data_IF_508933268525
#
_entry.id   IF_508933268525
#
_cell.length_a   1.000
_cell.length_b   1.000
_cell.length_c   1.000
_cell.angle_alpha   90.00
_cell.angle_beta   90.00
_cell.angle_gamma   90.00
#
_symmetry.space_group_name_H-M   'P 1'
#
loop_
_entity.id
_entity.type
_entity.pdbx_description
1 polymer ?
#
# COMPACT_ATOMS: atom_id res chain seq x y z
N UNK A 1 -22.22 -12.64 46.72
CA UNK A 1 -22.74 -12.41 45.45
C UNK A 1 -21.42 -12.14 44.41
N UNK A 2 -21.38 -13.15 43.30
CA UNK A 2 -20.24 -13.14 42.50
C UNK A 2 -21.00 -12.23 41.07
N UNK A 3 -20.03 -11.62 40.85
CA UNK A 3 -20.54 -10.36 39.83
C UNK A 3 -19.99 -11.03 38.57
N UNK A 4 -20.96 -12.00 37.58
CA UNK A 4 -20.54 -12.07 36.83
C UNK A 4 -20.37 -10.78 35.64
N UNK A 5 -18.80 -10.88 34.91
CA UNK A 5 -18.58 -10.00 33.83
C UNK A 5 -18.21 -10.47 32.59
N UNK A 6 -20.09 -9.94 32.20
CA UNK A 6 -20.07 -10.38 30.82
C UNK A 6 -19.27 -9.47 29.76
N UNK A 7 -17.85 -9.78 29.43
CA UNK A 7 -16.59 -9.41 28.42
C UNK A 7 -17.50 -9.25 27.15
N UNK A 8 -17.65 -8.07 26.76
CA UNK A 8 -18.01 -7.71 25.80
C UNK A 8 -17.92 -8.36 24.98
N UNK A 9 -18.54 -8.96 23.40
CA UNK A 9 -18.37 -9.48 22.15
C UNK A 9 -17.02 -8.93 21.50
N UNK A 10 -16.18 -9.23 21.34
CA UNK A 10 -15.21 -8.86 20.49
C UNK A 10 -15.76 -8.93 18.69
N UNK A 11 -16.45 -7.71 18.64
CA UNK A 11 -17.16 -7.18 17.39
C UNK A 11 -15.88 -6.76 16.51
N UNK A 12 -16.04 -7.67 16.00
CA UNK A 12 -14.80 -7.74 14.70
C UNK A 12 -14.10 -6.42 14.01
N UNK A 13 -13.49 -6.18 15.05
CA UNK A 13 -12.75 -5.11 14.80
C UNK A 13 -11.32 -5.47 13.79
N UNK A 14 -11.39 -4.92 12.33
CA UNK A 14 -10.53 -5.84 11.44
C UNK A 14 -9.19 -4.90 11.84
N UNK A 15 -7.98 -5.18 12.36
CA UNK A 15 -7.29 -5.07 13.28
C UNK A 15 -6.23 -5.37 11.11
N UNK A 16 -6.07 -3.80 10.61
CA UNK A 16 -5.33 -3.75 9.61
C UNK A 16 -4.14 -4.24 9.96
N UNK A 17 -3.54 -4.94 10.41
CA UNK A 17 -1.62 -5.02 10.42
C UNK A 17 -1.41 -4.24 9.47
N UNK A 18 -0.18 -3.31 10.15
CA UNK A 18 0.82 -2.69 9.34
C UNK A 18 1.72 -3.74 8.58
N UNK A 19 1.52 -3.40 7.16
CA UNK A 19 1.90 -4.78 6.56
C UNK A 19 3.29 -5.33 6.84
N UNK A 20 4.12 -4.39 7.80
CA UNK A 20 6.00 -4.77 7.73
C UNK A 20 6.61 -3.41 6.93
N UNK A 21 5.69 -3.13 6.10
CA UNK A 21 6.20 -1.29 5.53
C UNK A 21 6.10 0.03 6.22
N UNK A 22 7.16 0.53 5.92
CA UNK A 22 7.29 1.94 6.02
C UNK A 22 6.21 2.66 5.48
N UNK A 23 6.05 3.65 6.48
CA UNK A 23 4.43 5.13 5.52
C UNK A 23 5.79 6.01 4.94
N UNK A 24 4.65 5.85 3.45
CA UNK A 24 5.39 6.91 2.57
C UNK A 24 5.49 6.79 1.22
N UNK A 25 6.31 7.15 0.64
CA UNK A 25 6.32 7.07 -1.22
C UNK A 25 7.12 6.15 -1.19
N UNK A 26 7.34 5.09 -2.19
CA UNK A 26 8.01 4.06 -2.83
C UNK A 26 7.83 4.86 -4.11
N UNK A 27 8.88 4.59 -5.12
CA UNK A 27 8.98 5.02 -6.54
C UNK A 27 9.86 3.51 -6.89
N UNK A 28 9.34 3.09 -8.35
CA UNK A 28 9.92 2.12 -8.66
C UNK A 28 11.26 2.19 -8.90
N UNK A 29 12.28 0.83 -9.29
CA UNK A 29 13.53 0.86 -8.41
C UNK A 29 14.70 1.21 -9.43
N UNK A 30 13.74 1.37 -10.79
CA UNK A 30 14.63 1.78 -12.23
C UNK A 30 14.78 3.30 -11.90
N UNK A 31 13.95 3.93 -11.26
CA UNK A 31 13.71 5.39 -11.34
C UNK A 31 14.51 5.83 -10.27
N UNK A 32 15.14 7.15 -10.33
CA UNK A 32 15.64 7.74 -9.06
C UNK A 32 14.37 8.37 -8.86
N UNK A 33 15.03 8.34 -6.74
CA UNK A 33 13.72 9.27 -6.32
C UNK A 33 13.53 10.73 -6.21
N UNK A 34 14.51 11.36 -6.95
CA UNK A 34 14.15 13.13 -7.62
C UNK A 34 13.91 13.06 -9.08
N UNK A 35 13.66 11.90 -9.78
CA UNK A 35 13.00 11.62 -11.09
C UNK A 35 11.42 11.39 -11.18
N UNK A 36 10.95 11.12 -9.50
CA UNK A 36 9.42 10.05 -9.48
C UNK A 36 8.65 11.12 -10.22
N UNK A 37 7.55 10.16 -10.98
CA UNK A 37 6.29 11.02 -11.51
C UNK A 37 5.23 10.50 -11.01
N UNK A 38 4.38 10.35 -11.34
CA UNK A 38 2.75 9.66 -11.03
C UNK A 38 2.47 8.70 -11.58
N UNK A 39 3.71 7.84 -12.53
CA UNK A 39 3.68 6.63 -13.12
C UNK A 39 4.46 5.88 -12.53
N UNK A 40 5.62 6.67 -11.84
CA UNK A 40 6.77 5.48 -11.19
C UNK A 40 6.34 5.26 -9.33
N UNK A 41 5.69 6.61 -8.43
CA UNK A 41 5.36 7.01 -7.41
C UNK A 41 3.92 5.53 -6.61
N UNK A 42 4.24 5.22 -5.60
CA UNK A 42 3.34 4.77 -5.05
C UNK A 42 3.27 5.25 -3.93
N UNK A 43 2.32 5.18 -2.91
CA UNK A 43 2.01 5.60 -1.84
C UNK A 43 1.48 4.38 -0.62
N UNK A 44 1.98 4.34 0.90
CA UNK A 44 1.54 3.57 1.53
C UNK A 44 1.50 4.67 2.92
N UNK A 45 0.02 4.13 3.23
CA UNK A 45 -0.47 5.34 4.03
C UNK A 45 -0.29 4.37 5.76
N UNK A 46 -0.19 2.45 5.98
CA UNK A 46 -0.11 2.20 6.69
C UNK A 46 -1.12 1.03 6.59
N UNK A 47 -2.21 1.05 5.59
CA UNK A 47 -3.66 0.81 5.47
C UNK A 47 -3.67 0.07 3.87
N UNK A 48 -3.31 1.43 3.12
CA UNK A 48 -3.49 1.42 1.89
C UNK A 48 -2.83 1.67 0.77
N UNK A 49 -2.27 1.39 -0.64
CA UNK A 49 -1.52 1.79 -1.40
C UNK A 49 -2.35 2.48 -1.97
N UNK A 50 -1.82 3.00 -2.93
CA UNK A 50 -2.11 4.45 -3.60
C UNK A 50 -1.04 5.09 -4.98
N UNK A 51 -1.80 5.00 -6.50
CA UNK A 51 -0.76 4.88 -7.02
C UNK A 51 -1.43 6.06 -8.32
N UNK A 52 -1.06 6.98 -8.57
CA UNK A 52 -2.01 8.19 -9.49
C UNK A 52 -3.53 7.59 -9.76
N UNK A 53 -4.04 6.98 -11.07
CA UNK A 53 -5.11 6.75 -11.08
C UNK A 53 -5.76 4.99 -10.59
N UNK A 54 -4.59 4.39 -9.76
CA UNK A 54 -4.97 3.53 -9.01
C UNK A 54 -5.72 3.46 -7.94
N UNK A 55 -7.38 2.45 -7.87
CA UNK A 55 -8.19 2.70 -6.59
C UNK A 55 -6.88 2.33 -5.39
N UNK A 56 -7.29 2.65 -4.53
CA UNK A 56 -6.30 2.66 -2.77
C UNK A 56 -6.89 0.86 -3.12
N UNK A 57 -5.51 -0.17 -2.71
CA UNK A 57 -5.56 -1.60 -2.58
C UNK A 57 -5.05 -1.66 -0.78
N UNK A 58 -5.97 -1.99 -0.57
CA UNK A 58 -5.90 -2.67 0.92
C UNK A 58 -5.09 -3.88 0.69
N UNK A 59 -4.15 -4.04 1.53
CA UNK A 59 -3.02 -5.47 1.47
C UNK A 59 -3.97 -6.58 2.53
N UNK A 60 -3.84 -7.32 1.94
CA UNK A 60 -4.85 -9.00 2.67
C UNK A 60 -3.42 -9.74 3.19
N UNK A 61 -3.57 -10.81 3.74
CA UNK A 61 -2.66 -12.14 3.94
C UNK A 61 -3.19 -13.23 3.10
N UNK A 62 -2.18 -13.77 2.36
CA UNK A 62 -2.43 -14.67 1.60
C UNK A 62 -2.07 -16.02 1.91
N UNK A 63 -3.11 -17.07 1.42
CA UNK A 63 -2.86 -18.25 2.35
C UNK A 63 -2.14 -18.81 1.64
N UNK A 64 -0.86 -18.31 1.19
CA UNK A 64 0.24 -19.26 1.07
C UNK A 64 1.65 -18.20 1.74
N UNK A 65 1.18 -16.94 2.64
CA UNK A 65 2.08 -16.58 2.96
C UNK A 65 2.20 -14.84 2.05
N UNK A 66 2.81 -13.94 2.43
CA UNK A 66 2.75 -12.79 1.80
C UNK A 66 1.25 -11.77 2.17
N UNK A 67 1.35 -10.89 1.05
CA UNK A 67 -0.20 -10.32 1.17
C UNK A 67 -0.28 -9.99 -0.41
N UNK A 68 -1.57 -10.00 -0.53
CA UNK A 68 -2.66 -9.86 -1.80
C UNK A 68 -3.32 -8.41 -1.60
N UNK A 69 -3.62 -7.88 -2.69
CA UNK A 69 -4.60 -7.24 -2.64
C UNK A 69 -5.76 -6.73 -4.07
N UNK A 70 -6.89 -5.82 -3.85
CA UNK A 70 -8.05 -6.33 -4.94
C UNK A 70 -8.29 -4.92 -5.54
N UNK A 71 -8.46 -4.55 -6.53
CA UNK A 71 -9.26 -3.41 -6.77
C UNK A 71 -10.06 -3.11 -7.48
N UNK A 72 -11.12 -2.38 -8.56
CA UNK A 72 -11.65 -2.64 -9.72
C UNK A 72 -11.20 -1.83 -10.44
N UNK A 73 -11.01 -2.21 -11.35
CA UNK A 73 -10.25 -1.12 -12.92
C UNK A 73 -11.18 0.11 -13.28
N UNK A 74 -10.84 1.43 -12.61
CA UNK A 74 -11.55 2.16 -13.34
C UNK A 74 -12.44 2.21 -14.60
N UNK A 75 -11.07 1.38 -15.55
CA UNK A 75 -11.47 1.59 -16.87
C UNK A 75 -12.20 0.96 -18.16
N UNK A 76 -12.49 -0.79 -17.20
CA UNK A 76 -13.01 -1.51 -17.95
C UNK A 76 -14.13 -2.40 -17.02
N UNK A 77 -13.45 -1.83 -15.02
CA UNK A 77 -14.83 -2.62 -14.22
C UNK A 77 -14.51 -3.76 -13.65
N UNK A 78 -13.32 -4.46 -14.17
CA UNK A 78 -12.93 -5.75 -13.63
C UNK A 78 -12.14 -6.00 -12.37
N UNK A 79 -12.04 -6.91 -11.42
CA UNK A 79 -11.72 -6.83 -10.61
C UNK A 79 -10.22 -7.30 -10.95
N UNK A 80 -9.15 -6.33 -10.66
CA UNK A 80 -8.08 -7.26 -10.32
C UNK A 80 -7.40 -7.41 -9.09
N UNK A 81 -6.60 -8.55 -8.89
CA UNK A 81 -6.18 -9.18 -8.02
C UNK A 81 -4.69 -8.90 -8.15
N UNK A 82 -3.88 -8.36 -7.10
CA UNK A 82 -2.36 -8.42 -7.09
C UNK A 82 -1.52 -8.96 -5.98
N UNK A 83 -0.10 -9.37 -6.20
CA UNK A 83 0.15 -9.99 -4.98
C UNK A 83 1.53 -9.33 -4.92
N UNK A 84 1.47 -8.77 -3.42
CA UNK A 84 2.48 -8.15 -2.88
C UNK A 84 3.85 -8.70 -2.16
N UNK A 85 4.79 -9.02 -2.49
CA UNK A 85 5.85 -9.61 -1.84
C UNK A 85 7.51 -8.28 -0.59
N UNK A 86 6.78 -8.54 0.22
CA UNK A 86 7.44 -7.67 0.53
C UNK A 86 9.34 -8.57 1.17
N UNK A 87 10.16 -7.42 1.00
CA UNK A 87 11.62 -7.56 1.01
C UNK A 87 12.28 -6.42 2.13
N UNK A 88 11.93 -6.61 2.52
CA UNK A 88 12.26 -5.86 4.48
C UNK A 88 10.73 -5.04 4.97
N UNK A 89 11.19 -3.94 4.98
CA UNK A 89 10.13 -2.27 5.59
C UNK A 89 10.28 -1.28 4.44
N UNK A 90 11.29 -1.49 3.91
CA UNK A 90 11.69 0.26 2.73
C UNK A 90 11.51 -0.93 1.74
N UNK A 91 10.72 -1.79 1.07
CA UNK A 91 11.30 -2.80 -0.46
C UNK A 91 10.08 -3.70 -0.20
N UNK A 92 9.19 -3.74 -1.73
CA UNK A 92 8.27 -4.41 -2.17
C UNK A 92 8.31 -4.59 -3.35
N UNK A 93 7.70 -5.78 -4.10
CA UNK A 93 7.32 -6.08 -5.61
C UNK A 93 5.50 -6.05 -5.26
N UNK A 94 5.55 -5.66 -6.82
CA UNK A 94 3.81 -5.61 -6.73
C UNK A 94 3.96 -6.51 -7.87
N UNK A 95 2.50 -7.14 -8.42
CA UNK A 95 2.67 -8.43 -9.26
C UNK A 95 1.06 -8.16 -9.75
N UNK A 96 0.84 -8.08 -10.86
CA UNK A 96 -0.25 -7.59 -11.61
C UNK A 96 -0.51 -8.26 -12.66
N UNK A 97 -1.53 -8.19 -13.46
CA UNK A 97 -1.41 -8.99 -14.71
C UNK A 97 -0.44 -8.14 -15.93
N UNK A 98 -0.67 -6.78 -15.68
CA UNK A 98 0.40 -6.45 -16.49
C UNK A 98 2.45 -6.14 -16.05
N UNK A 99 2.34 -7.21 -15.11
CA UNK A 99 3.83 -7.96 -14.72
C UNK A 99 4.33 -7.28 -13.36
N UNK A 100 5.59 -7.19 -13.17
CA UNK A 100 6.28 -7.35 -11.94
C UNK A 100 6.74 -5.94 -11.95
N UNK A 101 7.43 -5.40 -10.67
CA UNK A 101 7.19 -4.17 -10.77
C UNK A 101 7.91 -3.77 -9.10
N UNK A 102 9.16 -3.70 -8.82
CA UNK A 102 9.65 -3.00 -7.37
C UNK A 102 9.45 -1.39 -7.51
N UNK A 103 9.59 -1.39 -6.19
CA UNK A 103 9.61 -0.50 -5.54
C UNK A 103 10.12 -0.01 -4.36
N UNK A 104 10.84 0.68 -3.88
CA UNK A 104 11.82 1.34 -2.78
C UNK A 104 11.13 2.62 -2.02
N UNK A 105 11.58 2.51 -1.16
CA UNK A 105 10.71 3.44 -0.02
C UNK A 105 11.77 4.97 -0.53
N UNK A 106 11.06 5.82 -0.58
CA UNK A 106 11.88 6.90 -1.12
C UNK A 106 12.05 8.55 0.20
N UNK A 107 12.71 8.92 1.08
CA UNK A 107 12.56 9.73 2.01
C UNK A 107 12.03 11.11 1.07
N UNK A 108 10.96 11.84 1.65
CA UNK A 108 10.54 13.41 1.37
C UNK A 108 11.55 13.80 0.64
N UNK A 109 12.34 14.15 1.27
CA UNK A 109 13.32 14.70 0.73
C UNK A 109 14.09 15.00 -0.50
N UNK A 110 14.07 13.84 -0.99
CA UNK A 110 14.58 13.21 -2.29
C UNK A 110 13.49 12.75 -3.34
N UNK A 111 11.89 13.66 -2.82
CA UNK A 111 11.44 13.31 -3.92
C UNK A 111 11.22 14.66 -4.86
N UNK A 112 10.97 14.81 -6.09
CA UNK A 112 11.07 16.09 -6.93
C UNK A 112 9.81 17.38 -5.87
N UNK A 113 10.00 18.50 -5.66
CA UNK A 113 9.18 19.60 -5.61
C UNK A 113 7.65 19.41 -5.63
N UNK A 114 6.66 18.76 -6.43
CA UNK A 114 5.61 18.89 -6.41
C UNK A 114 4.52 17.68 -5.56
N UNK A 115 5.93 16.44 -5.09
CA UNK A 115 5.53 15.56 -4.33
C UNK A 115 6.66 15.97 -2.68
N UNK A 116 6.77 16.72 -2.33
CA UNK A 116 7.89 16.84 -1.72
C UNK A 116 6.98 17.55 -0.42
N UNK A 117 6.65 17.57 0.62
CA UNK A 117 5.72 17.75 2.17
C UNK A 117 4.47 16.74 1.83
N UNK A 118 4.14 16.04 0.68
CA UNK A 118 2.83 15.44 0.61
C UNK A 118 3.00 13.98 1.59
N UNK A 119 1.70 13.90 2.14
CA UNK A 119 1.38 12.87 2.59
C UNK A 119 0.72 11.76 1.98
N UNK A 120 0.66 10.31 2.02
CA UNK A 120 -0.12 9.56 2.13
C UNK A 120 -1.68 9.47 1.61
N UNK A 121 -1.67 10.35 2.55
CA UNK A 121 -3.22 10.98 2.72
C UNK A 121 -3.94 12.00 1.71
N UNK A 122 -2.75 12.57 1.76
CA UNK A 122 -3.08 14.01 0.50
C UNK A 122 -3.14 13.71 -0.95
N UNK A 123 -2.32 12.49 -0.98
CA UNK A 123 -2.57 12.16 -2.65
C UNK A 123 -3.68 11.40 -2.81
N UNK A 124 -4.22 11.16 -1.85
CA UNK A 124 -5.49 10.39 -2.16
C UNK A 124 -7.17 10.87 -2.80
N UNK A 125 -6.75 12.02 -1.87
CA UNK A 125 -8.29 13.48 -2.00
C UNK A 125 -7.84 13.86 -3.62
#
# INVERSE_FOLDING_TARGET
MAMIFTSPSVASQKIYLSIGLRVGAYVHEATPCGQASNATLMWYDGRYFSAGRLPNVAPRPAKGGGWTGSYRNPEDGTRETVSIVLRGPTRFTWRSRWGRFAYRFCPNPSLPGMWRGMTPREYVE
#
